data_IF_776556688449
#
_entry.id   IF_776556688449
#
_cell.length_a   1.000
_cell.length_b   1.000
_cell.length_c   1.000
_cell.angle_alpha   90.00
_cell.angle_beta   90.00
_cell.angle_gamma   90.00
#
_symmetry.space_group_name_H-M   'P 1'
#
loop_
_entity.id
_entity.type
_entity.pdbx_description
1 polymer ?
#
# COMPACT_ATOMS: atom_id res chain seq x y z
N UNK A 1 -0.81 -13.40 -5.36
CA UNK A 1 -1.98 -13.07 -6.19
C UNK A 1 -2.21 -11.24 -5.67
N UNK A 2 -2.43 -11.01 -4.95
CA UNK A 2 -2.92 -9.27 -4.42
C UNK A 2 -1.71 -8.59 -5.03
N UNK A 3 -0.46 -9.00 -4.44
CA UNK A 3 0.87 -8.13 -4.67
C UNK A 3 0.81 -8.12 -6.58
N UNK A 4 0.57 -9.40 -7.16
CA UNK A 4 0.27 -8.71 -8.90
C UNK A 4 -0.69 -8.05 -9.14
N UNK A 5 -2.01 -7.89 -8.71
CA UNK A 5 -2.89 -7.25 -8.75
C UNK A 5 -2.28 -5.40 -8.16
N UNK A 6 -1.53 -5.77 -7.65
CA UNK A 6 -1.00 -3.94 -7.19
C UNK A 6 -0.08 -3.94 -8.04
N UNK A 7 0.63 -4.60 -8.70
CA UNK A 7 1.91 -4.64 -9.42
C UNK A 7 1.20 -4.07 -10.96
N UNK A 8 -0.06 -4.40 -11.59
CA UNK A 8 -0.71 -4.23 -12.89
C UNK A 8 -1.19 -3.01 -12.80
N UNK A 9 -1.51 -2.11 -12.22
CA UNK A 9 -2.09 -0.76 -12.40
C UNK A 9 -1.24 0.21 -12.63
N UNK A 10 -0.29 0.66 -13.22
CA UNK A 10 0.96 1.23 -13.59
C UNK A 10 0.10 2.69 -14.21
N UNK A 11 -1.05 2.73 -13.38
CA UNK A 11 -1.31 4.39 -13.94
C UNK A 11 -1.85 5.16 -12.53
N UNK A 12 -1.89 4.60 -11.56
CA UNK A 12 -2.21 5.34 -10.42
C UNK A 12 -0.80 5.74 -10.09
N UNK A 13 -0.64 6.85 -9.67
CA UNK A 13 0.52 7.89 -9.25
C UNK A 13 0.45 7.93 -7.79
N UNK A 14 1.87 8.21 -7.21
CA UNK A 14 1.79 8.26 -5.92
C UNK A 14 1.29 8.77 -5.44
N UNK A 15 0.18 8.35 -4.09
CA UNK A 15 -0.63 9.17 -3.22
C UNK A 15 -2.26 9.47 -3.97
N UNK A 16 -2.86 8.80 -5.30
CA UNK A 16 -3.92 8.47 -5.67
C UNK A 16 -3.95 7.08 -4.93
N UNK A 17 -5.96 7.72 -5.01
CA UNK A 17 -6.09 6.26 -4.52
C UNK A 17 -6.67 5.20 -5.77
N UNK A 18 -6.75 3.98 -5.05
CA UNK A 18 -6.97 2.36 -5.68
C UNK A 18 -8.56 2.26 -5.27
N UNK A 19 -9.40 1.69 -6.10
CA UNK A 19 -10.19 0.30 -5.63
C UNK A 19 -10.29 -0.43 -6.64
N UNK A 20 -10.00 -1.80 -5.97
CA UNK A 20 -10.01 -3.02 -7.17
C UNK A 20 -10.90 -4.21 -6.84
N UNK A 21 -12.33 -3.96 -7.74
CA UNK A 21 -13.28 -4.43 -7.04
C UNK A 21 -13.32 -6.19 -7.63
N UNK A 22 -13.43 -7.59 -6.88
CA UNK A 22 -13.29 -8.46 -6.89
C UNK A 22 -14.39 -9.84 -6.08
N UNK A 23 -15.07 -10.44 -7.05
CA UNK A 23 -15.67 -11.91 -5.82
C UNK A 23 -16.40 -10.72 -5.07
N UNK A 24 -17.16 -9.79 -5.22
CA UNK A 24 -17.84 -9.05 -4.41
C UNK A 24 -17.74 -8.40 -3.17
N UNK A 25 -15.91 -8.23 -3.51
CA UNK A 25 -14.99 -7.86 -2.36
C UNK A 25 -14.46 -6.68 -2.86
N UNK A 26 -14.23 -5.20 -2.21
CA UNK A 26 -13.53 -4.02 -2.80
C UNK A 26 -12.46 -4.22 -1.79
N UNK A 27 -11.27 -3.77 -2.39
CA UNK A 27 -9.92 -3.64 -1.85
C UNK A 27 -9.39 -1.84 -2.32
N UNK A 28 -9.07 -1.12 -0.91
CA UNK A 28 -9.64 0.05 -1.18
C UNK A 28 -8.01 0.48 -0.59
N UNK A 29 -7.69 1.28 -0.89
CA UNK A 29 -5.71 2.20 -0.32
C UNK A 29 -5.19 3.05 -0.77
N UNK A 30 -4.46 3.71 -0.63
CA UNK A 30 -3.24 4.74 -1.49
C UNK A 30 -2.06 4.17 -1.17
N UNK A 31 -1.32 4.05 -2.54
CA UNK A 31 0.19 3.55 -2.27
C UNK A 31 0.74 5.05 -1.70
N UNK A 32 2.08 4.67 -1.45
CA UNK A 32 3.22 5.85 -1.09
C UNK A 32 4.43 4.93 -1.54
N UNK A 33 5.27 6.13 -1.71
CA UNK A 33 6.73 5.29 -1.76
C UNK A 33 7.13 5.86 -0.40
N UNK A 34 8.05 4.53 -0.36
CA UNK A 34 8.69 4.61 0.90
C UNK A 34 10.45 5.57 0.91
N UNK A 35 10.49 6.50 1.12
CA UNK A 35 11.55 7.72 1.02
C UNK A 35 13.16 6.74 1.30
N UNK A 36 12.71 5.86 2.33
CA UNK A 36 14.24 4.80 2.77
C UNK A 36 14.48 3.67 1.93
N UNK A 37 13.76 3.62 0.66
CA UNK A 37 13.68 2.16 0.35
C UNK A 37 13.30 2.46 -1.12
N UNK A 38 14.49 2.78 -2.08
CA UNK A 38 14.13 3.07 -3.41
C UNK A 38 13.58 1.88 -3.86
N UNK A 39 12.61 2.68 -4.73
CA UNK A 39 11.71 1.53 -5.73
C UNK A 39 10.57 0.48 -5.01
N UNK A 40 10.35 0.83 -3.57
CA UNK A 40 9.56 0.31 -2.58
C UNK A 40 8.56 0.85 -2.54
N UNK A 41 6.89 0.61 -2.78
CA UNK A 41 6.49 1.25 -2.44
C UNK A 41 4.93 0.15 -1.75
N UNK A 42 4.20 1.11 -0.80
CA UNK A 42 3.68 0.19 0.49
C UNK A 42 2.20 0.83 0.23
N UNK A 43 1.63 -0.14 0.58
CA UNK A 43 -0.22 0.45 1.23
C UNK A 43 -0.69 -0.35 2.12
N UNK A 44 -1.43 0.41 2.31
CA UNK A 44 -2.85 -0.23 3.82
C UNK A 44 -3.95 -0.20 2.93
N UNK A 45 -4.36 -1.42 2.82
CA UNK A 45 -5.37 -1.78 2.13
C UNK A 45 -6.35 -2.02 3.20
N UNK A 46 -7.65 -1.92 2.59
CA UNK A 46 -8.63 -2.19 3.63
C UNK A 46 -9.48 -3.46 2.62
N UNK A 47 -10.17 -3.71 3.14
CA UNK A 47 -11.24 -4.95 2.62
C UNK A 47 -12.86 -4.90 2.75
N UNK A 48 -13.62 -4.48 1.85
CA UNK A 48 -14.87 -3.71 2.12
C UNK A 48 -15.71 -4.49 1.13
N UNK A 49 -17.12 -4.38 2.01
CA UNK A 49 -18.23 -5.29 1.21
C UNK A 49 -18.32 -4.94 -0.57
N UNK A 50 -18.37 -5.03 -1.49
CA UNK A 50 -19.12 -4.20 -2.90
C UNK A 50 -19.95 -3.88 -3.06
N UNK A 51 -21.06 -4.06 -1.79
CA UNK A 51 -22.57 -3.36 -1.45
C UNK A 51 -22.07 -1.98 -0.62
N UNK A 52 -21.19 -1.48 0.01
CA UNK A 52 -20.73 -0.54 0.71
C UNK A 52 -21.12 0.59 -0.70
N UNK A 53 -21.40 1.88 0.00
CA UNK A 53 -21.49 3.33 -0.47
C UNK A 53 -20.45 3.81 -0.73
N UNK A 54 -19.96 4.50 -2.20
CA UNK A 54 -18.97 5.01 -2.44
C UNK A 54 -18.02 6.09 -1.46
N UNK A 55 -18.77 6.61 -0.23
CA UNK A 55 -18.38 7.54 0.65
C UNK A 55 -17.85 6.87 1.68
N UNK A 56 -18.30 5.59 1.78
CA UNK A 56 -17.26 4.40 2.93
C UNK A 56 -15.62 4.15 2.35
N UNK A 57 -15.99 4.11 0.75
CA UNK A 57 -14.77 3.41 0.11
C UNK A 57 -13.73 4.59 0.60
N UNK A 58 -14.04 5.61 -0.08
CA UNK A 58 -13.40 7.37 -0.13
C UNK A 58 -13.04 7.27 1.41
N UNK A 59 -13.85 7.14 3.01
CA UNK A 59 -13.16 7.24 4.15
C UNK A 59 -12.24 6.26 4.20
N UNK A 60 -12.05 5.03 4.28
CA UNK A 60 -11.07 4.10 4.44
C UNK A 60 -10.19 4.45 3.02
N UNK A 61 -9.93 4.91 2.52
CA UNK A 61 -8.83 5.28 1.20
C UNK A 61 -8.28 7.10 1.89
N UNK A 62 -9.15 7.88 2.58
CA UNK A 62 -8.35 8.87 3.16
C UNK A 62 -7.95 8.38 4.52
N UNK A 63 -8.13 7.59 5.06
CA UNK A 63 -7.98 6.86 6.57
C UNK A 63 -6.43 6.06 6.13
N UNK A 64 -6.41 5.47 4.93
CA UNK A 64 -5.36 4.61 4.59
C UNK A 64 -4.16 5.67 4.14
N UNK A 65 -4.53 7.13 3.25
CA UNK A 65 -3.53 8.01 3.51
C UNK A 65 -2.69 8.45 4.77
N UNK A 66 -3.22 8.33 5.91
CA UNK A 66 -3.75 9.21 7.54
C UNK A 66 -2.36 8.36 7.62
N UNK A 67 -2.66 6.86 7.40
CA UNK A 67 -1.76 6.08 8.38
C UNK A 67 -0.51 6.06 7.58
N UNK A 68 -0.25 6.12 5.95
CA UNK A 68 0.99 6.32 5.51
C UNK A 68 1.60 7.44 5.91
N UNK A 69 1.12 8.44 6.36
CA UNK A 69 1.30 9.23 6.86
C UNK A 69 2.19 9.73 7.94
N UNK A 70 1.57 8.62 9.38
CA UNK A 70 1.93 8.19 10.80
C UNK A 70 2.91 7.73 10.48
N UNK A 71 2.74 6.53 9.42
CA UNK A 71 3.93 5.32 9.76
C UNK A 71 5.32 6.42 8.71
N UNK A 72 5.22 6.94 7.73
CA UNK A 72 6.28 7.75 7.04
C UNK A 72 6.98 8.61 8.55
N UNK A 73 5.95 9.57 9.28
CA UNK A 73 6.71 10.60 10.54
C UNK A 73 7.81 9.30 11.51
N UNK A 74 7.14 7.82 11.67
CA UNK A 74 7.94 7.08 12.04
C UNK A 74 9.12 6.47 11.84
N UNK A 75 9.38 6.35 10.51
CA UNK A 75 10.46 6.48 9.74
C UNK A 75 11.42 7.09 9.51
N UNK A 76 11.15 8.37 9.95
CA UNK A 76 11.69 10.00 10.31
C UNK A 76 12.21 9.88 11.26
N UNK A 77 11.56 9.48 12.78
CA UNK A 77 11.55 9.34 14.31
C UNK A 77 12.67 7.96 14.59
N UNK A 78 12.47 7.11 13.53
CA UNK A 78 13.51 6.27 14.37
C UNK A 78 13.95 5.00 13.31
N UNK A 79 13.75 5.32 12.06
CA UNK A 79 13.89 4.17 10.57
C UNK A 79 13.49 2.92 10.71
N UNK A 80 12.29 3.60 11.37
CA UNK A 80 11.60 1.74 11.59
C UNK A 80 11.54 0.55 9.86
N UNK A 81 11.05 1.44 9.47
CA UNK A 81 11.02 0.50 7.57
C UNK A 81 11.90 0.44 7.53
N UNK A 82 13.25 1.19 7.65
CA UNK A 82 14.59 1.28 7.02
C UNK A 82 15.52 -0.10 7.68
N UNK A 83 14.93 -0.63 9.20
CA UNK A 83 15.43 -1.23 9.74
C UNK A 83 14.51 -3.02 9.63
N UNK A 84 13.35 -2.34 9.78
CA UNK A 84 12.34 -3.59 9.71
C UNK A 84 12.07 -4.21 8.27
N UNK A 85 11.82 -3.41 7.40
CA UNK A 85 10.99 -3.39 6.06
C UNK A 85 12.22 -4.18 4.99
N UNK A 86 12.61 -2.65 4.64
CA UNK A 86 13.93 -2.81 3.84
C UNK A 86 14.87 -4.11 3.63
N UNK A 87 15.02 -4.59 4.61
CA UNK A 87 16.37 -6.13 4.58
C UNK A 87 15.16 -6.93 4.45
N UNK A 88 13.95 -7.07 4.95
CA UNK A 88 12.66 -8.43 4.76
C UNK A 88 12.45 -8.23 2.96
N UNK A 89 12.40 -7.30 2.70
CA UNK A 89 12.06 -7.34 1.26
C UNK A 89 12.91 -7.65 0.48
N UNK A 90 14.26 -7.03 0.62
CA UNK A 90 15.73 -7.22 -0.36
C UNK A 90 15.80 -9.22 0.03
N UNK A 91 15.39 -9.69 0.71
CA UNK A 91 15.46 -11.04 0.96
C UNK A 91 14.04 -11.77 0.12
N UNK A 92 13.31 -11.40 0.01
CA UNK A 92 12.26 -11.45 -0.37
C UNK A 92 12.26 -11.47 -1.95
N UNK A 93 12.94 -10.57 -2.52
CA UNK A 93 13.69 -10.36 -3.90
C UNK A 93 13.87 -11.22 -4.18
N UNK A 94 15.26 -11.22 -3.65
CA UNK A 94 16.22 -12.72 -3.96
C UNK A 94 15.90 -13.61 -4.05
N UNK A 95 14.76 -14.29 -3.21
CA UNK A 95 14.53 -15.69 -3.27
C UNK A 95 13.38 -15.56 -4.39
N UNK A 96 12.65 -14.50 -4.99
CA UNK A 96 11.77 -15.03 -5.74
C UNK A 96 12.53 -15.19 -7.56
N UNK A 97 14.00 -14.09 -7.36
CA UNK A 97 14.75 -14.30 -8.36
C UNK A 97 15.80 -15.31 -9.04
N UNK A 98 15.45 -16.68 -8.02
CA UNK A 98 16.16 -17.58 -7.94
C UNK A 98 14.93 -18.69 -8.28
#
# INVERSE_FOLDING_TARGET
MLATLLQTNTGNKEGEPFEIKVNNIRFAGVPWCVDACEGVCLAVVFILSSSCGCHIVEAFQRLSKKIAVAISAEQQRCNYLSEQICPLLFTWLETISN
#
